data_IF_967547756715
#
_entry.id   IF_967547756715
#
_cell.length_a   1.000
_cell.length_b   1.000
_cell.length_c   1.000
_cell.angle_alpha   90.00
_cell.angle_beta   90.00
_cell.angle_gamma   90.00
#
_symmetry.space_group_name_H-M   'P 1'
#
loop_
_entity.id
_entity.type
_entity.pdbx_description
1 polymer ?
#
# COMPACT_ATOMS: atom_id res chain seq x y z
N UNK A 1 15.97 12.93 -4.00
CA UNK A 1 15.79 11.49 -3.48
C UNK A 1 14.45 10.75 -3.38
N UNK A 2 13.96 9.85 -3.78
CA UNK A 2 12.73 9.67 -3.19
C UNK A 2 12.91 8.64 -2.43
N UNK A 3 12.01 8.88 -1.01
CA UNK A 3 11.89 7.83 0.39
C UNK A 3 11.16 6.41 -0.14
N UNK A 4 10.80 5.80 0.80
CA UNK A 4 9.72 4.51 0.50
C UNK A 4 8.60 4.43 -0.38
N UNK A 5 7.89 5.67 0.81
CA UNK A 5 6.15 6.03 0.25
C UNK A 5 6.28 6.32 -1.34
N UNK A 6 7.38 7.11 -1.51
CA UNK A 6 7.48 7.90 -2.91
C UNK A 6 7.80 6.84 -3.81
N UNK A 7 8.46 5.70 -3.44
CA UNK A 7 8.58 4.20 -4.58
C UNK A 7 7.64 3.66 -4.33
N UNK A 8 6.58 3.75 -3.26
CA UNK A 8 5.22 2.84 -3.71
C UNK A 8 4.22 3.55 -4.34
N UNK A 9 3.90 4.88 -4.37
CA UNK A 9 3.43 5.33 -5.30
C UNK A 9 3.60 5.44 -6.32
N UNK A 10 5.18 5.59 -6.89
CA UNK A 10 5.29 5.51 -8.38
C UNK A 10 5.24 3.80 -9.02
N UNK A 11 5.20 2.84 -7.73
CA UNK A 11 5.11 2.06 -8.80
C UNK A 11 3.31 1.97 -8.91
N UNK A 12 2.57 2.12 -8.19
CA UNK A 12 1.34 1.96 -8.20
C UNK A 12 0.97 3.28 -9.72
N UNK A 13 1.51 4.16 -9.50
CA UNK A 13 1.18 4.86 -10.74
C UNK A 13 1.60 4.50 -12.17
N UNK A 14 2.56 3.78 -11.81
CA UNK A 14 2.84 3.32 -13.20
C UNK A 14 2.42 2.10 -13.97
N UNK A 15 1.24 1.18 -13.14
CA UNK A 15 0.96 0.35 -13.34
C UNK A 15 -0.54 0.42 -13.75
N UNK A 16 -1.20 1.33 -12.74
CA UNK A 16 -2.49 0.89 -12.72
C UNK A 16 -2.82 2.83 -13.07
N UNK A 17 -2.09 3.63 -12.87
CA UNK A 17 -2.56 5.07 -13.02
C UNK A 17 -3.81 5.51 -12.39
N UNK A 18 -3.93 5.74 -11.50
CA UNK A 18 -5.41 5.73 -10.06
C UNK A 18 -5.71 7.59 -10.65
N UNK A 19 -6.54 7.94 -10.45
CA UNK A 19 -7.42 9.17 -10.84
C UNK A 19 -6.74 10.13 -9.29
N UNK A 20 -6.69 9.27 -7.83
CA UNK A 20 -5.89 9.43 -6.69
C UNK A 20 -4.89 8.63 -6.08
N UNK A 21 -4.22 8.95 -5.19
CA UNK A 21 -3.07 7.66 -4.34
C UNK A 21 -2.81 8.42 -3.22
N UNK A 22 -3.57 8.31 -2.13
CA UNK A 22 -2.93 8.41 -0.54
C UNK A 22 -2.48 7.45 0.16
N UNK A 23 -1.36 7.93 0.69
CA UNK A 23 -0.33 6.51 1.72
C UNK A 23 -0.34 7.03 2.83
N UNK A 24 -0.71 6.68 4.09
CA UNK A 24 -0.85 6.92 5.66
C UNK A 24 -0.07 6.07 6.22
N UNK A 25 1.30 6.55 6.87
CA UNK A 25 1.98 5.94 8.18
C UNK A 25 0.96 5.09 9.09
N UNK A 26 0.06 4.06 9.55
CA UNK A 26 0.24 3.73 10.83
C UNK A 26 1.15 3.27 11.69
N UNK A 27 2.44 3.47 11.63
CA UNK A 27 3.17 2.55 12.44
C UNK A 27 3.14 2.67 13.70
N UNK A 28 3.02 4.43 14.09
CA UNK A 28 3.14 4.33 15.17
C UNK A 28 1.48 4.24 16.42
N UNK A 29 0.62 3.87 15.42
CA UNK A 29 -0.32 2.85 16.30
C UNK A 29 -0.37 1.70 16.84
N UNK A 30 0.93 1.18 16.37
CA UNK A 30 1.10 -0.61 16.67
C UNK A 30 2.61 -0.50 17.56
N UNK A 31 2.96 0.30 18.11
CA UNK A 31 4.52 0.47 18.69
C UNK A 31 4.51 -0.61 19.96
N UNK A 32 2.84 -0.53 20.53
CA UNK A 32 3.16 -1.01 21.98
C UNK A 32 2.33 -2.55 21.90
N UNK A 33 2.57 -3.24 20.70
CA UNK A 33 2.17 -4.40 20.39
C UNK A 33 3.30 -5.75 20.09
N UNK A 34 3.44 -6.83 20.64
CA UNK A 34 4.70 -7.60 20.64
C UNK A 34 5.13 -7.60 19.56
N UNK A 35 4.59 -7.92 18.35
CA UNK A 35 5.04 -7.98 16.96
C UNK A 35 5.30 -6.91 16.52
N UNK A 36 5.27 -5.75 16.72
CA UNK A 36 5.56 -4.50 16.44
C UNK A 36 7.40 -4.73 16.12
N UNK A 37 7.20 -4.27 14.55
CA UNK A 37 9.11 -4.24 14.22
C UNK A 37 8.96 -2.97 13.72
N UNK A 38 10.08 -1.90 14.55
CA UNK A 38 10.41 -0.91 14.16
C UNK A 38 10.83 -0.70 12.51
N UNK A 39 11.51 -1.89 11.95
CA UNK A 39 11.97 -1.78 10.68
C UNK A 39 10.65 -1.76 9.42
N UNK A 40 9.79 -2.38 9.96
CA UNK A 40 8.76 -2.28 8.85
C UNK A 40 7.51 -1.73 9.52
N UNK A 41 6.67 -0.91 7.89
CA UNK A 41 5.47 -0.11 7.85
C UNK A 41 3.87 -0.97 8.29
N UNK A 42 3.49 0.04 9.07
CA UNK A 42 2.31 -0.41 9.11
C UNK A 42 1.13 0.66 8.07
N UNK A 43 0.76 0.18 6.95
CA UNK A 43 0.52 1.47 5.98
C UNK A 43 -1.20 1.02 5.48
N UNK A 44 -1.88 2.19 5.23
CA UNK A 44 -3.07 2.64 4.85
C UNK A 44 -2.37 2.98 3.28
N UNK A 45 -3.16 2.41 1.86
CA UNK A 45 -3.47 2.74 0.49
C UNK A 45 -4.66 3.12 0.63
N UNK A 46 -5.30 4.50 0.56
CA UNK A 46 -6.59 4.90 -0.34
C UNK A 46 -5.91 5.39 -1.82
N UNK A 47 -6.79 4.60 -2.92
CA UNK A 47 -6.72 4.40 -4.34
C UNK A 47 -7.88 4.97 -4.63
N UNK A 48 -8.20 5.84 -5.88
CA UNK A 48 -9.32 6.06 -6.34
C UNK A 48 -8.99 5.95 -7.76
N UNK A 49 -9.76 4.37 -8.35
CA UNK A 49 -9.18 4.09 -9.96
C UNK A 49 -10.78 3.29 -10.36
N UNK A 50 -10.76 3.98 -11.53
CA UNK A 50 -12.06 3.42 -11.86
C UNK A 50 -11.66 1.89 -13.03
N UNK A 51 -10.84 1.73 -13.03
CA UNK A 51 -10.71 0.30 -13.57
C UNK A 51 -10.44 -0.64 -12.04
N UNK A 52 -9.78 -0.78 -10.68
CA UNK A 52 -9.99 -0.93 -9.64
C UNK A 52 -11.29 -1.54 -9.37
N UNK A 53 -12.09 -0.19 -9.16
CA UNK A 53 -13.76 -0.44 -9.16
C UNK A 53 -14.60 -0.93 -10.42
N UNK A 54 -14.33 -1.67 -11.46
CA UNK A 54 -14.70 -2.50 -12.18
C UNK A 54 -14.49 -4.18 -12.14
N UNK A 55 -13.81 -4.67 -10.94
CA UNK A 55 -13.16 -5.41 -10.86
C UNK A 55 -13.39 -6.22 -9.42
N UNK A 56 -13.31 -7.64 -8.97
CA UNK A 56 -13.72 -7.75 -7.20
C UNK A 56 -12.47 -7.18 -6.55
N UNK A 57 -13.20 -7.03 -5.43
CA UNK A 57 -12.12 -6.14 -4.38
C UNK A 57 -11.14 -7.20 -4.04
N UNK A 58 -11.27 -8.33 -4.38
CA UNK A 58 -10.36 -9.66 -3.72
C UNK A 58 -9.12 -9.54 -5.37
N UNK A 59 -9.42 -9.17 -6.36
CA UNK A 59 -8.52 -9.27 -7.69
C UNK A 59 -8.03 -7.73 -7.68
N UNK A 60 -8.36 -6.87 -7.20
CA UNK A 60 -7.55 -5.12 -6.63
C UNK A 60 -6.77 -5.66 -6.08
N UNK A 61 -7.04 -6.35 -4.65
CA UNK A 61 -6.12 -6.23 -3.73
C UNK A 61 -5.19 -7.05 -4.22
N UNK A 62 -5.28 -8.30 -4.81
CA UNK A 62 -4.31 -9.12 -5.42
C UNK A 62 -3.19 -8.13 -6.79
N UNK A 63 -3.85 -7.13 -7.24
CA UNK A 63 -2.66 -6.57 -8.30
C UNK A 63 -1.94 -5.81 -7.33
N UNK A 64 -2.31 -5.18 -6.30
CA UNK A 64 -1.98 -4.11 -5.43
C UNK A 64 -0.94 -5.05 -4.99
N UNK A 65 -0.87 -5.67 -4.19
CA UNK A 65 0.17 -6.92 -3.72
C UNK A 65 1.01 -7.12 -4.60
N UNK A 66 0.62 -7.57 -6.00
CA UNK A 66 1.48 -7.99 -6.87
C UNK A 66 2.50 -6.71 -6.81
N UNK A 67 2.15 -5.44 -6.87
CA UNK A 67 2.75 -4.53 -7.42
C UNK A 67 4.17 -4.28 -5.95
N UNK A 68 3.61 -4.38 -5.02
CA UNK A 68 4.10 -4.30 -3.85
C UNK A 68 4.80 -5.70 -3.03
N UNK A 69 5.06 -6.60 -4.26
CA UNK A 69 5.41 -7.73 -3.61
C UNK A 69 6.35 -8.21 -3.11
N UNK A 70 7.84 -6.88 -3.34
CA UNK A 70 9.41 -7.10 -2.88
C UNK A 70 9.05 -6.43 -1.66
N UNK A 71 8.41 -5.23 -1.33
CA UNK A 71 7.87 -4.04 -0.48
C UNK A 71 6.89 -4.98 0.49
N UNK A 72 6.09 -5.38 0.33
CA UNK A 72 5.82 -6.57 1.02
C UNK A 72 6.21 -7.74 2.07
N UNK A 73 7.31 -8.31 1.36
CA UNK A 73 8.02 -8.90 2.01
C UNK A 73 8.97 -8.62 2.71
N UNK A 74 9.77 -7.18 2.53
CA UNK A 74 10.73 -6.63 3.17
C UNK A 74 10.80 -5.27 4.38
N UNK A 75 9.44 -5.12 3.92
CA UNK A 75 9.30 -3.26 4.27
C UNK A 75 8.18 -2.73 5.00
N UNK A 76 6.97 -3.81 4.35
CA UNK A 76 5.73 -3.56 5.06
C UNK A 76 5.45 -5.13 6.21
N UNK A 77 4.97 -4.21 7.35
CA UNK A 77 4.42 -5.40 7.98
C UNK A 77 2.72 -5.96 7.71
N UNK A 78 2.08 -4.69 7.41
CA UNK A 78 0.59 -4.56 6.94
C UNK A 78 0.07 -3.65 6.03
N UNK A 79 -0.58 -4.17 4.96
CA UNK A 79 -1.27 -2.91 4.22
C UNK A 79 -2.28 -2.97 4.67
N UNK A 80 -3.43 -1.75 4.30
CA UNK A 80 -4.64 -2.05 4.46
C UNK A 80 -5.25 -1.13 3.00
N UNK A 81 -5.79 -1.53 2.60
CA UNK A 81 -5.77 -1.15 1.35
C UNK A 81 -7.60 -0.37 1.09
N UNK A 82 -7.78 0.87 0.80
CA UNK A 82 -9.35 1.48 0.32
C UNK A 82 -9.30 1.92 -0.75
N UNK A 83 -10.21 1.17 -1.69
CA UNK A 83 -10.47 1.45 -3.25
C UNK A 83 -12.05 2.51 -3.13
N UNK A 84 -11.94 3.47 -4.07
CA UNK A 84 -12.66 4.39 -3.91
C UNK A 84 -13.38 4.69 -5.19
#
# INVERSE_FOLDING_TARGET
MMNFFDKIKEKIIKKINPENLILIDNSSFHTKHKSFDPKKFHIKLVIKSKELKKISKIEAHKIIFSILKDEMNNRIHALEIEIK
#
